data_IF_143070093081
#
_entry.id   IF_143070093081
#
_cell.length_a   1.000
_cell.length_b   1.000
_cell.length_c   1.000
_cell.angle_alpha   90.00
_cell.angle_beta   90.00
_cell.angle_gamma   90.00
#
_symmetry.space_group_name_H-M   'P 1'
#
loop_
_entity.id
_entity.type
_entity.pdbx_description
1 polymer ?
#
# COMPACT_ATOMS: atom_id res chain seq x y z
N UNK A 1 -20.20 7.93 15.43
CA UNK A 1 -19.99 8.53 16.39
C UNK A 1 -18.83 9.00 16.90
N UNK A 2 -17.63 9.52 16.18
CA UNK A 2 -15.91 9.78 16.50
C UNK A 2 -15.87 10.61 17.38
N UNK A 3 -15.54 10.09 18.56
CA UNK A 3 -15.16 11.32 20.30
C UNK A 3 -13.65 11.61 19.56
N UNK A 4 -13.82 13.29 20.13
CA UNK A 4 -12.63 13.95 19.67
C UNK A 4 -11.73 13.46 21.51
N UNK A 5 -10.74 13.23 21.27
CA UNK A 5 -9.63 13.64 22.86
C UNK A 5 -8.58 14.41 22.21
N UNK A 6 -7.98 15.55 22.85
CA UNK A 6 -7.74 16.64 22.84
C UNK A 6 -6.21 15.91 23.36
N UNK A 7 -5.24 16.32 22.57
CA UNK A 7 -3.80 15.78 23.05
C UNK A 7 -2.77 17.29 22.31
N UNK A 8 -2.03 17.85 23.09
CA UNK A 8 -1.64 19.37 22.99
C UNK A 8 -0.93 19.93 21.72
N UNK A 9 -1.31 20.90 21.60
CA UNK A 9 -0.29 21.62 20.57
C UNK A 9 -0.40 21.11 18.81
N UNK A 10 0.76 20.60 18.38
CA UNK A 10 1.37 20.57 17.34
C UNK A 10 0.66 19.19 16.46
N UNK A 11 0.13 17.98 17.05
CA UNK A 11 -0.36 16.93 16.13
C UNK A 11 -1.48 17.91 16.08
N UNK A 12 -2.34 18.62 16.48
CA UNK A 12 -4.04 18.70 16.23
C UNK A 12 -3.58 19.57 14.70
N UNK A 13 -2.54 20.90 14.94
CA UNK A 13 -2.43 21.55 13.44
C UNK A 13 -2.26 21.52 12.35
N UNK A 14 -1.77 19.91 12.25
CA UNK A 14 -1.52 18.93 11.05
C UNK A 14 -2.27 18.01 10.86
N UNK A 15 -3.58 17.86 12.08
CA UNK A 15 -4.75 17.20 11.50
C UNK A 15 -5.71 17.97 10.81
N UNK A 16 -5.78 19.09 11.54
CA UNK A 16 -6.77 19.98 10.61
C UNK A 16 -6.30 20.54 9.58
N UNK A 17 -4.81 20.28 9.02
CA UNK A 17 -4.48 21.29 8.07
C UNK A 17 -4.74 19.73 7.26
N UNK A 18 -4.56 18.91 7.33
CA UNK A 18 -5.57 17.88 6.27
C UNK A 18 -6.55 17.66 5.80
N UNK A 19 -6.49 17.79 4.32
CA UNK A 19 -7.68 18.35 3.54
C UNK A 19 -8.42 17.52 3.77
N UNK A 20 -9.77 17.94 4.61
CA UNK A 20 -10.98 17.39 5.07
C UNK A 20 -11.25 16.80 3.61
N UNK A 21 -11.17 16.85 2.24
CA UNK A 21 -11.52 16.57 1.47
C UNK A 21 -10.61 15.01 0.97
N UNK A 22 -9.59 14.87 1.25
CA UNK A 22 -8.95 13.67 0.75
C UNK A 22 -9.30 12.41 1.56
N UNK A 23 -9.82 12.92 2.85
CA UNK A 23 -10.50 11.31 3.51
C UNK A 23 -11.80 10.75 3.62
N UNK A 24 -12.68 11.20 2.36
CA UNK A 24 -13.61 10.50 1.95
C UNK A 24 -12.62 9.63 0.67
N UNK A 25 -11.89 10.12 0.10
CA UNK A 25 -11.65 8.94 -0.72
C UNK A 25 -10.31 7.84 -0.34
N UNK A 26 -9.36 7.97 0.86
CA UNK A 26 -9.34 7.22 1.52
C UNK A 26 -10.07 6.31 2.33
N UNK A 27 -11.02 6.44 2.56
CA UNK A 27 -12.23 5.36 3.43
C UNK A 27 -12.96 4.68 2.33
N UNK A 28 -12.92 5.19 0.62
CA UNK A 28 -13.96 4.35 -0.48
C UNK A 28 -12.70 3.52 -0.76
N UNK A 29 -11.32 4.05 -0.79
CA UNK A 29 -10.32 2.96 -1.34
C UNK A 29 -10.34 1.62 -0.39
N UNK A 30 -10.19 1.89 0.89
CA UNK A 30 -10.41 0.84 2.03
C UNK A 30 -11.66 0.53 1.86
N UNK A 31 -12.98 0.85 1.48
CA UNK A 31 -14.43 -0.03 1.74
C UNK A 31 -14.13 -0.69 0.00
N UNK A 32 -13.60 -0.32 -1.22
CA UNK A 32 -13.36 -0.64 -2.33
C UNK A 32 -12.03 -2.26 -2.09
N UNK A 33 -11.58 -2.28 -1.63
CA UNK A 33 -10.02 -3.31 -1.03
C UNK A 33 -11.02 -4.30 -0.11
N UNK A 34 -11.85 -3.69 0.80
CA UNK A 34 -12.29 -4.36 1.81
C UNK A 34 -13.61 -5.67 0.59
N UNK A 35 -14.08 -5.05 -0.34
CA UNK A 35 -14.75 -5.73 -0.96
C UNK A 35 -14.27 -6.97 -2.06
N UNK A 36 -13.01 -6.73 -2.07
CA UNK A 36 -12.24 -7.99 -2.73
C UNK A 36 -11.67 -8.97 -1.67
N UNK A 37 -11.92 -8.96 -0.38
CA UNK A 37 -11.25 -9.56 0.37
C UNK A 37 -12.37 -10.21 1.29
N UNK A 38 -12.75 -11.67 0.86
CA UNK A 38 -14.18 -12.31 1.27
C UNK A 38 -13.22 -12.72 2.48
N UNK A 39 -12.22 -12.71 3.21
CA UNK A 39 -11.81 -13.50 4.63
C UNK A 39 -12.16 -12.11 5.85
N UNK A 40 -12.38 -12.00 6.66
CA UNK A 40 -12.65 -11.37 7.64
C UNK A 40 -11.33 -11.13 8.00
N UNK A 41 -10.17 -11.85 8.83
CA UNK A 41 -8.91 -11.91 8.71
C UNK A 41 -8.12 -10.94 8.07
N UNK A 42 -8.45 -10.53 7.12
CA UNK A 42 -7.21 -9.77 5.67
C UNK A 42 -8.43 -8.60 5.83
N UNK A 43 -9.43 -7.97 5.87
CA UNK A 43 -10.07 -7.07 5.90
C UNK A 43 -9.13 -5.51 6.60
N UNK A 44 -8.75 -4.67 5.93
CA UNK A 44 -8.38 -3.45 6.45
C UNK A 44 -8.83 -3.07 7.68
N UNK A 45 -8.68 -3.16 9.17
CA UNK A 45 -9.47 -2.86 10.02
C UNK A 45 -9.64 -0.85 10.23
N UNK A 46 -8.72 -0.93 10.07
CA UNK A 46 -8.87 0.58 9.91
C UNK A 46 -7.63 1.22 9.09
N UNK A 47 -7.34 2.87 9.07
CA UNK A 47 -6.46 3.89 8.74
C UNK A 47 -5.73 4.75 9.89
N UNK A 48 -4.42 4.92 9.84
CA UNK A 48 -3.85 6.05 10.92
C UNK A 48 -2.69 6.71 9.98
N UNK A 49 -3.28 7.94 10.23
CA UNK A 49 -2.24 8.83 9.82
C UNK A 49 -1.05 9.51 10.52
N UNK A 50 0.33 9.06 10.17
CA UNK A 50 1.43 8.92 10.75
C UNK A 50 2.55 10.06 10.15
N UNK A 51 3.82 10.77 11.18
CA UNK A 51 4.61 11.06 10.24
C UNK A 51 5.60 10.41 9.93
N UNK A 52 5.28 8.98 9.85
CA UNK A 52 6.30 8.25 9.23
C UNK A 52 6.53 7.76 8.01
N UNK A 53 5.87 6.44 7.86
CA UNK A 53 5.64 5.85 7.01
C UNK A 53 4.16 5.86 6.08
N UNK A 54 3.92 5.31 4.99
CA UNK A 54 2.75 4.64 4.84
C UNK A 54 3.61 3.18 4.36
N UNK A 55 2.83 2.72 5.02
CA UNK A 55 2.67 1.23 4.77
C UNK A 55 1.36 0.01 5.41
N UNK A 56 1.12 -1.20 4.89
CA UNK A 56 0.46 -1.58 5.56
C UNK A 56 0.93 -2.47 6.39
N UNK A 57 0.44 -2.41 7.90
CA UNK A 57 1.03 -3.18 9.24
C UNK A 57 0.13 -4.54 9.43
N UNK A 58 0.24 -4.94 10.55
CA UNK A 58 -0.38 -5.58 11.78
C UNK A 58 -0.95 -5.24 12.69
N UNK A 59 -2.31 -5.31 13.24
CA UNK A 59 -2.73 -4.14 14.64
C UNK A 59 -3.75 -5.88 15.19
N UNK A 60 -3.32 -5.97 16.47
CA UNK A 60 -3.83 -6.84 16.89
C UNK A 60 -4.20 -8.00 16.31
N UNK A 61 -3.57 -8.65 15.22
CA UNK A 61 -3.66 -9.45 14.02
C UNK A 61 -4.68 -9.06 12.87
N UNK A 62 -4.91 -7.69 12.80
CA UNK A 62 -5.93 -7.31 11.72
C UNK A 62 -5.15 -6.41 10.91
N UNK A 63 -5.20 -6.13 10.11
CA UNK A 63 -4.49 -5.23 8.99
C UNK A 63 -5.04 -3.76 8.80
N UNK A 64 -4.10 -3.12 9.51
CA UNK A 64 -4.04 -1.47 9.42
C UNK A 64 -3.06 -0.73 8.56
N UNK A 65 -3.71 0.30 7.66
CA UNK A 65 -3.11 1.08 6.53
C UNK A 65 -2.12 2.10 7.65
N UNK A 66 -1.27 2.40 7.62
CA UNK A 66 -0.27 3.86 7.99
C UNK A 66 -0.14 4.49 6.92
N UNK A 67 -0.56 5.69 6.51
CA UNK A 67 -0.04 6.71 5.87
C UNK A 67 0.37 7.59 6.18
N UNK A 68 1.43 8.48 5.68
CA UNK A 68 2.75 9.12 5.98
C UNK A 68 1.60 10.38 5.46
N UNK A 69 1.52 11.65 6.68
CA UNK A 69 1.13 13.12 6.64
C UNK A 69 1.62 13.47 5.36
N UNK A 70 2.80 13.45 5.01
CA UNK A 70 3.68 14.42 3.79
C UNK A 70 3.47 13.36 2.42
N UNK A 71 2.77 12.56 2.40
CA UNK A 71 2.31 11.49 1.22
C UNK A 71 0.68 11.14 1.02
N UNK A 72 0.09 11.92 2.04
CA UNK A 72 -1.32 11.13 2.27
C UNK A 72 -2.21 12.21 1.46
N UNK A 73 -2.79 10.57 0.48
CA UNK A 73 -3.26 10.82 -1.16
C UNK A 73 -3.97 9.95 -1.31
N UNK A 74 -5.35 9.71 -1.91
CA UNK A 74 -5.68 8.42 -2.94
C UNK A 74 -5.10 7.56 -3.39
N UNK A 75 -3.74 7.89 -4.10
CA UNK A 75 -3.05 7.09 -4.44
C UNK A 75 -2.04 6.13 -3.55
N UNK A 76 -1.40 6.57 -2.85
CA UNK A 76 -0.77 6.52 -1.54
C UNK A 76 -1.79 5.28 -1.04
N UNK A 77 -2.82 5.68 -0.39
CA UNK A 77 -3.66 4.80 0.32
C UNK A 77 -4.35 3.90 -0.63
N UNK A 78 -4.30 3.93 -2.13
CA UNK A 78 -4.48 2.84 -3.31
C UNK A 78 -3.27 1.58 -2.83
N UNK A 79 -2.38 2.31 -3.02
CA UNK A 79 -1.24 1.19 -3.20
C UNK A 79 -1.06 0.72 -1.81
N UNK A 80 -1.12 0.91 -0.68
CA UNK A 80 -0.97 0.42 0.26
C UNK A 80 -2.58 -0.55 0.64
N UNK A 81 -3.37 -0.22 0.36
CA UNK A 81 -4.67 -1.13 0.27
C UNK A 81 -4.43 -2.53 -0.69
N UNK A 82 -3.88 -2.12 -1.57
CA UNK A 82 -3.42 -3.21 -2.43
C UNK A 82 -2.41 -4.22 -1.68
N UNK A 83 -1.33 -4.18 -1.05
CA UNK A 83 -1.13 -5.24 -0.34
C UNK A 83 -1.76 -5.53 0.56
N UNK A 84 -3.11 -5.32 1.22
CA UNK A 84 -4.11 -6.10 1.92
C UNK A 84 -4.69 -7.19 0.82
N UNK A 85 -4.86 -6.62 -0.36
CA UNK A 85 -5.81 -7.87 -1.52
C UNK A 85 -4.81 -8.75 -1.89
N UNK A 86 -3.66 -8.20 -1.96
CA UNK A 86 -2.21 -9.36 -2.18
C UNK A 86 -2.16 -10.23 -1.22
N UNK A 87 -1.91 -9.93 -0.15
CA UNK A 87 -2.04 -10.52 1.16
C UNK A 87 -3.01 -11.34 1.24
N UNK A 88 -4.08 -11.03 0.88
CA UNK A 88 -5.22 -12.42 0.91
C UNK A 88 -5.17 -13.01 -0.05
N UNK A 89 -4.71 -12.91 -0.76
CA UNK A 89 -4.35 -13.60 -1.88
C UNK A 89 -3.55 -14.69 -2.09
N UNK A 90 -2.38 -14.21 -1.37
CA UNK A 90 -0.92 -15.06 -1.15
C UNK A 90 -1.90 -16.02 0.12
N UNK A 91 -2.40 -15.84 1.48
CA UNK A 91 -2.26 -16.60 2.93
C UNK A 91 -3.88 -16.91 2.87
N UNK A 92 -4.86 -16.50 2.48
CA UNK A 92 -6.24 -17.01 2.54
C UNK A 92 -6.83 -18.10 1.52
N UNK A 93 -7.03 -19.49 2.35
CA UNK A 93 -7.89 -20.24 1.61
C UNK A 93 -9.53 -20.13 1.51
N UNK A 94 -10.01 -19.03 1.07
CA UNK A 94 -10.57 -18.55 1.13
C UNK A 94 -10.76 -17.71 -0.59
N UNK A 95 -9.20 -17.08 -0.77
CA UNK A 95 -8.91 -16.48 -1.98
C UNK A 95 -9.41 -17.25 -3.67
N UNK A 96 -9.55 -16.92 -4.31
CA UNK A 96 -9.00 -17.41 -5.24
C UNK A 96 -7.41 -18.23 -5.57
N UNK A 97 -7.08 -19.08 -5.73
CA UNK A 97 -6.02 -19.88 -5.49
C UNK A 97 -4.66 -19.62 -6.71
N UNK A 98 -5.62 -19.23 -7.78
CA UNK A 98 -4.75 -18.57 -9.12
C UNK A 98 -4.00 -17.60 -8.86
N UNK A 99 -4.99 -16.24 -8.05
CA UNK A 99 -4.46 -15.16 -8.12
C UNK A 99 -2.95 -14.92 -7.83
N UNK A 100 -2.80 -15.33 -6.69
CA UNK A 100 -1.10 -14.75 -6.26
C UNK A 100 -0.42 -15.40 -6.94
N UNK A 101 -0.08 -16.71 -7.28
CA UNK A 101 0.77 -17.36 -8.20
C UNK A 101 0.33 -16.23 -9.66
N UNK A 102 -0.54 -16.22 -10.88
CA UNK A 102 -0.75 -15.50 -11.44
C UNK A 102 -0.14 -14.01 -11.62
N UNK A 103 -0.41 -13.33 -10.61
CA UNK A 103 0.63 -11.62 -10.20
C UNK A 103 1.90 -12.20 -10.27
N UNK A 104 2.62 -13.16 -9.54
CA UNK A 104 3.78 -13.51 -9.63
C UNK A 104 4.50 -13.93 -10.41
N UNK A 105 3.48 -14.50 -11.81
CA UNK A 105 4.03 -14.82 -13.04
C UNK A 105 4.22 -13.56 -14.13
N UNK A 106 3.19 -12.90 -13.69
CA UNK A 106 3.24 -11.53 -14.34
C UNK A 106 4.38 -10.59 -13.93
N UNK A 107 4.77 -10.43 -12.70
CA UNK A 107 5.89 -9.70 -12.17
C UNK A 107 7.43 -11.02 -12.82
N UNK A 108 7.44 -11.95 -13.11
CA UNK A 108 8.17 -12.47 -13.30
C UNK A 108 8.95 -12.00 -14.63
N UNK A 109 7.69 -12.28 -15.60
CA UNK A 109 7.72 -12.32 -17.03
C UNK A 109 7.91 -10.88 -16.78
N UNK A 110 7.69 -10.18 -16.44
CA UNK A 110 8.22 -8.06 -16.42
C UNK A 110 9.48 -8.11 -16.02
N UNK A 111 9.88 -8.54 -15.18
CA UNK A 111 11.41 -8.32 -14.54
C UNK A 111 11.88 -9.06 -15.34
N UNK A 112 12.10 -9.64 -16.65
CA UNK A 112 12.96 -10.32 -17.15
C UNK A 112 12.79 -9.79 -18.43
N UNK A 113 12.15 -8.20 -18.58
CA UNK A 113 12.09 -7.21 -19.65
C UNK A 113 13.66 -6.60 -19.71
N UNK A 114 14.22 -6.21 -20.75
CA UNK A 114 15.58 -5.46 -20.75
C UNK A 114 15.60 -4.29 -19.84
N UNK A 115 16.81 -3.71 -19.07
CA UNK A 115 16.96 -3.13 -18.64
C UNK A 115 16.98 -1.63 -19.16
N UNK A 116 15.85 -0.34 -18.88
CA UNK A 116 15.94 0.68 -19.78
C UNK A 116 15.98 2.06 -18.87
N UNK A 117 16.28 2.63 -18.97
CA UNK A 117 16.92 4.12 -18.59
C UNK A 117 16.03 5.08 -18.58
N UNK A 118 14.95 5.77 -17.33
CA UNK A 118 14.59 6.37 -17.26
C UNK A 118 14.31 7.61 -15.82
N UNK A 119 13.83 8.60 -16.10
CA UNK A 119 13.36 9.47 -14.94
C UNK A 119 12.76 9.05 -13.93
N UNK A 120 13.84 9.01 -12.91
CA UNK A 120 12.73 8.37 -11.00
C UNK A 120 12.64 9.82 -9.87
N UNK A 121 11.57 9.69 -9.23
CA UNK A 121 11.43 10.44 -8.41
C UNK A 121 11.09 10.46 -7.52
N UNK A 122 12.79 10.35 -6.34
CA UNK A 122 12.22 9.78 -5.18
C UNK A 122 11.56 10.84 -4.17
N UNK A 123 11.43 10.01 -2.97
CA UNK A 123 10.46 11.09 -2.37
C UNK A 123 11.28 11.86 -1.62
N UNK A 124 12.60 11.70 -1.64
CA UNK A 124 13.27 12.78 -0.94
C UNK A 124 13.12 14.32 -1.85
N UNK A 125 12.86 14.13 -3.10
CA UNK A 125 12.81 14.76 -4.23
C UNK A 125 13.82 15.18 -5.10
N UNK A 126 13.89 15.90 -6.32
CA UNK A 126 14.89 16.09 -7.61
C UNK A 126 14.38 15.13 -8.99
N UNK A 127 15.36 14.91 -9.79
CA UNK A 127 14.95 13.71 -10.39
C UNK A 127 16.21 13.42 -10.61
N UNK A 128 16.27 12.19 -10.89
CA UNK A 128 17.45 11.48 -11.43
C UNK A 128 17.08 10.23 -12.53
N UNK A 129 18.57 9.81 -12.97
CA UNK A 129 18.04 8.61 -13.82
C UNK A 129 18.65 7.77 -13.12
N UNK A 130 17.29 6.42 -13.42
CA UNK A 130 17.71 5.46 -13.23
C UNK A 130 17.73 3.79 -13.71
N UNK A 131 18.01 2.65 -13.74
CA UNK A 131 17.88 1.81 -14.84
C UNK A 131 17.28 0.37 -14.14
N UNK A 132 15.41 -0.14 -14.33
CA UNK A 132 15.13 -0.69 -14.11
C UNK A 132 14.43 -1.76 -15.39
N UNK A 133 14.17 -3.27 -15.44
CA UNK A 133 13.26 -3.45 -16.10
C UNK A 133 12.38 -2.96 -16.44
N UNK A 134 12.29 -2.61 -18.13
CA UNK A 134 11.04 -1.77 -18.92
C UNK A 134 9.40 -2.16 -18.35
N UNK A 135 9.81 -3.45 -18.12
CA UNK A 135 8.01 -4.04 -17.97
C UNK A 135 8.10 -4.08 -16.60
N UNK A 136 8.83 -3.53 -15.43
CA UNK A 136 8.17 -3.33 -14.29
C UNK A 136 8.63 -1.31 -14.09
N UNK A 137 9.02 -0.78 -14.87
CA UNK A 137 9.17 0.39 -14.64
C UNK A 137 7.67 1.07 -15.05
N UNK A 138 7.01 0.01 -15.97
CA UNK A 138 5.62 0.51 -16.79
C UNK A 138 4.91 0.80 -16.00
N UNK A 139 4.79 0.47 -14.89
CA UNK A 139 4.22 0.28 -13.25
C UNK A 139 4.42 1.75 -12.14
N UNK A 140 5.02 2.25 -12.16
CA UNK A 140 5.68 2.97 -11.40
C UNK A 140 5.22 4.59 -11.76
N UNK A 141 4.30 5.34 -10.83
CA UNK A 141 3.96 6.46 -11.01
C UNK A 141 4.50 7.44 -11.91
N UNK A 142 6.01 7.85 -11.50
CA UNK A 142 6.83 8.76 -12.09
C UNK A 142 6.79 8.48 -13.94
N UNK A 143 6.63 7.47 -14.40
CA UNK A 143 5.76 7.19 -15.76
C UNK A 143 5.33 8.05 -17.02
N UNK A 144 3.92 7.94 -15.45
CA UNK A 144 2.73 8.50 -16.46
C UNK A 144 2.68 10.11 -15.41
N UNK A 145 2.76 10.41 -14.60
CA UNK A 145 3.05 11.67 -14.03
C UNK A 145 4.42 12.03 -14.03
N UNK A 146 4.31 13.37 -14.21
CA UNK A 146 5.56 14.35 -13.68
C UNK A 146 5.46 15.04 -11.93
N UNK A 147 4.15 14.42 -11.28
CA UNK A 147 4.25 15.32 -10.15
C UNK A 147 3.88 14.09 -9.44
N UNK A 148 4.04 12.74 -9.63
CA UNK A 148 4.11 11.64 -8.43
C UNK A 148 5.34 11.33 -8.37
N UNK A 149 5.47 10.84 -7.24
CA UNK A 149 6.44 10.30 -6.47
C UNK A 149 6.99 8.76 -7.19
N UNK A 150 8.00 8.13 -7.58
CA UNK A 150 8.74 7.09 -7.55
C UNK A 150 8.36 5.89 -6.64
N UNK A 151 8.22 4.85 -7.31
CA UNK A 151 7.45 3.48 -6.24
C UNK A 151 8.51 2.39 -6.38
N UNK A 152 8.53 1.45 -5.67
CA UNK A 152 8.93 0.43 -5.52
C UNK A 152 8.80 -0.84 -6.37
N UNK A 153 8.00 -0.78 -7.82
CA UNK A 153 7.70 -2.10 -8.11
C UNK A 153 8.65 -3.15 -8.66
N UNK A 154 10.00 -2.74 -8.86
CA UNK A 154 11.21 -3.56 -9.11
C UNK A 154 11.49 -4.44 -7.31
N UNK A 155 10.85 -3.89 -6.48
CA UNK A 155 11.41 -5.08 -5.00
C UNK A 155 11.22 -6.14 -4.89
N UNK A 156 9.71 -6.37 -5.37
CA UNK A 156 9.01 -7.82 -5.38
C UNK A 156 7.71 -7.98 -6.31
N UNK A 157 6.46 -8.92 -6.25
CA UNK A 157 5.45 -9.17 -6.62
C UNK A 157 4.35 -8.23 -6.25
N UNK A 158 4.21 -8.13 -4.74
CA UNK A 158 3.42 -7.47 -3.81
C UNK A 158 3.80 -5.83 -4.51
N UNK A 159 4.87 -5.27 -3.66
CA UNK A 159 5.37 -3.91 -4.68
C UNK A 159 4.78 -3.51 -6.21
N UNK A 160 5.27 -4.70 -6.78
CA UNK A 160 4.52 -4.43 -8.19
C UNK A 160 3.28 -4.37 -8.23
N UNK A 161 2.21 -5.22 -7.95
CA UNK A 161 1.03 -5.42 -8.08
C UNK A 161 0.27 -4.76 -7.20
N UNK A 162 0.92 -3.56 -6.03
CA UNK A 162 0.45 -2.34 -5.46
C UNK A 162 0.43 -1.12 -6.22
N UNK A 163 1.52 -0.94 -6.95
CA UNK A 163 1.98 0.00 -8.13
C UNK A 163 1.05 -0.29 -9.26
N UNK A 164 0.94 -1.10 -9.89
CA UNK A 164 -0.12 -1.49 -10.95
C UNK A 164 -1.81 -1.34 -10.93
N UNK A 165 -1.81 -2.10 -9.53
CA UNK A 165 -3.50 -1.51 -8.90
C UNK A 165 -3.80 -0.02 -8.75
N UNK A 166 -2.55 0.83 -8.39
CA UNK A 166 -2.62 2.03 -8.01
C UNK A 166 -3.18 2.50 -9.04
N UNK A 167 -1.48 2.60 -10.11
CA UNK A 167 -2.19 3.40 -11.45
C UNK A 167 -3.15 3.29 -12.45
N UNK A 168 -4.03 1.50 -11.94
CA UNK A 168 -5.35 1.94 -12.59
C UNK A 168 -6.37 1.87 -11.70
N UNK A 169 -6.16 2.31 -11.09
CA UNK A 169 -7.40 3.05 -9.91
C UNK A 169 -7.53 4.76 -10.20
N UNK A 170 -6.48 4.84 -10.83
CA UNK A 170 -5.58 6.50 -10.03
C UNK A 170 -5.43 7.18 -11.80
N UNK A 171 -5.24 6.27 -12.59
CA UNK A 171 -5.15 7.21 -13.67
C UNK A 171 -4.50 5.74 -14.98
N UNK A 172 -5.98 5.16 -15.44
CA UNK A 172 -5.77 3.81 -16.12
C UNK A 172 -4.83 4.46 -17.52
N UNK A 173 -5.36 5.62 -18.05
CA UNK A 173 -4.87 6.62 -18.99
C UNK A 173 -3.08 6.68 -18.99
N UNK A 174 -2.93 7.14 -18.06
CA UNK A 174 -1.56 7.45 -17.63
C UNK A 174 -0.88 5.89 -17.66
N UNK A 175 -1.55 4.92 -16.85
CA UNK A 175 -1.09 3.47 -16.94
C UNK A 175 -0.56 3.08 -18.65
N UNK A 176 -1.84 3.11 -19.40
CA UNK A 176 -1.78 2.81 -20.60
C UNK A 176 -0.80 3.43 -21.32
N UNK A 177 -0.70 4.96 -21.24
CA UNK A 177 0.24 5.28 -21.89
C UNK A 177 1.77 5.06 -21.69
N UNK A 178 1.89 4.73 -20.25
CA UNK A 178 3.49 4.03 -20.00
C UNK A 178 3.75 2.90 -20.35
N UNK A 179 2.75 2.04 -20.79
CA UNK A 179 2.57 0.74 -21.48
C UNK A 179 3.24 0.85 -22.97
N UNK A 180 2.60 1.71 -23.38
CA UNK A 180 2.66 1.97 -24.66
C UNK A 180 4.39 2.52 -25.06
N UNK A 181 4.56 3.62 -24.26
CA UNK A 181 6.39 4.23 -24.22
C UNK A 181 7.04 2.69 -24.15
N UNK A 182 6.44 1.83 -22.88
CA UNK A 182 7.62 1.31 -22.61
C UNK A 182 7.73 -0.38 -23.31
N UNK A 183 6.60 -0.53 -24.28
CA UNK A 183 6.25 -1.82 -25.50
C UNK A 183 7.24 -0.83 -26.36
N UNK A 184 7.24 0.35 -26.55
CA UNK A 184 8.55 0.33 -28.44
C UNK A 184 9.67 0.77 -27.45
N UNK A 185 10.07 0.94 -26.38
CA UNK A 185 11.53 0.47 -25.88
C UNK A 185 12.01 -1.31 -25.69
N UNK A 186 10.82 -1.80 -25.34
CA UNK A 186 11.06 -3.36 -25.44
C UNK A 186 9.76 -3.90 -25.73
N UNK A 187 9.27 -4.67 -27.24
CA UNK A 187 8.60 -5.62 -27.18
C UNK A 187 8.11 -6.83 -26.40
N UNK A 188 8.64 -6.91 -25.55
CA UNK A 188 8.49 -8.12 -24.95
C UNK A 188 7.32 -8.04 -23.99
N UNK A 189 7.60 -6.34 -23.33
CA UNK A 189 5.80 -5.98 -22.27
C UNK A 189 5.17 -6.31 -23.03
N UNK A 190 4.69 -6.08 -24.30
CA UNK A 190 3.55 -6.05 -24.78
C UNK A 190 2.43 -6.92 -24.30
N UNK A 191 3.00 -8.76 -24.78
CA UNK A 191 2.03 -9.63 -24.15
C UNK A 191 1.54 -9.65 -22.42
N UNK A 192 2.73 -9.92 -21.80
CA UNK A 192 2.60 -9.61 -20.35
C UNK A 192 1.74 -8.41 -19.82
N UNK A 193 1.77 -7.53 -20.36
CA UNK A 193 1.25 -6.09 -20.09
C UNK A 193 -0.39 -5.89 -20.23
N UNK A 194 -0.57 -6.96 -21.34
CA UNK A 194 -1.75 -6.94 -21.88
C UNK A 194 -2.75 -7.89 -20.53
N UNK A 195 -2.22 -8.99 -20.41
CA UNK A 195 -2.65 -10.12 -19.32
C UNK A 195 -2.52 -8.88 -18.22
N UNK A 196 -1.48 -8.40 -17.65
CA UNK A 196 -1.77 -7.41 -16.39
C UNK A 196 -3.41 -6.66 -16.30
N UNK A 197 -3.42 -5.93 -17.54
CA UNK A 197 -4.41 -5.17 -17.40
C UNK A 197 -5.56 -6.34 -17.65
N UNK A 198 -5.76 -7.08 -18.12
CA UNK A 198 -6.54 -7.98 -17.93
C UNK A 198 -7.61 -8.63 -16.49
N UNK A 199 -5.84 -9.07 -15.99
CA UNK A 199 -6.45 -9.35 -14.58
C UNK A 199 -6.45 -7.90 -13.83
N UNK A 200 -6.19 -7.16 -14.21
CA UNK A 200 -6.54 -5.74 -12.92
C UNK A 200 -7.77 -5.19 -13.27
N UNK A 201 -8.75 -5.30 -14.57
CA UNK A 201 -10.10 -5.43 -15.12
C UNK A 201 -10.98 -6.21 -14.16
N UNK A 202 -10.55 -7.84 -14.18
CA UNK A 202 -11.21 -8.91 -13.36
C UNK A 202 -11.02 -9.18 -12.27
N UNK A 203 -10.21 -8.57 -11.34
CA UNK A 203 -10.03 -8.32 -9.98
C UNK A 203 -11.50 -8.87 -9.23
N UNK A 204 -12.65 -7.84 -9.42
CA UNK A 204 -13.21 -8.30 -8.48
C UNK A 204 -14.20 -9.55 -9.34
N UNK A 205 -13.95 -9.69 -10.15
CA UNK A 205 -14.39 -11.42 -10.59
C UNK A 205 -14.23 -12.29 -10.40
N UNK A 206 -13.33 -12.28 -9.28
CA UNK A 206 -11.99 -13.79 -9.09
C UNK A 206 -11.29 -14.47 -10.41
N UNK A 207 -11.81 -13.94 -11.63
CA UNK A 207 -11.28 -14.28 -12.47
C UNK A 207 -9.68 -13.92 -12.79
N UNK A 208 -8.46 -15.18 -12.88
CA UNK A 208 -7.62 -14.76 -13.31
C UNK A 208 -6.99 -15.00 -14.77
N UNK A 209 -8.05 -15.10 -15.78
CA UNK A 209 -7.46 -15.36 -16.98
C UNK A 209 -6.92 -16.98 -17.14
N UNK A 210 -6.06 -17.09 -18.16
CA UNK A 210 -5.90 -18.79 -18.95
C UNK A 210 -4.71 -18.97 -17.53
N UNK A 211 -5.16 -20.15 -17.22
CA UNK A 211 -4.00 -21.47 -16.10
C UNK A 211 -2.34 -21.03 -16.27
N UNK A 212 -1.63 -21.35 -15.58
CA UNK A 212 -0.26 -21.09 -16.03
C UNK A 212 -0.22 -22.63 -15.96
N UNK A 213 1.26 -22.52 -17.05
CA UNK A 213 1.96 -23.76 -17.35
C UNK A 213 2.35 -24.47 -15.84
N UNK A 214 2.60 -25.84 -15.46
CA UNK A 214 3.22 -26.28 -14.46
C UNK A 214 4.52 -25.92 -14.01
N UNK A 215 5.45 -25.63 -14.93
CA UNK A 215 6.41 -24.62 -14.72
C UNK A 215 6.58 -23.18 -14.49
N UNK A 216 5.72 -22.56 -14.99
CA UNK A 216 5.37 -21.22 -14.67
C UNK A 216 5.03 -20.96 -13.25
N UNK A 217 3.80 -21.65 -12.78
CA UNK A 217 3.25 -21.91 -11.26
C UNK A 217 3.99 -22.47 -10.12
N UNK A 218 5.01 -23.33 -10.21
CA UNK A 218 5.97 -23.61 -9.15
C UNK A 218 6.99 -22.39 -9.37
N UNK A 219 7.60 -21.89 -10.50
CA UNK A 219 8.61 -20.37 -10.15
C UNK A 219 7.67 -19.30 -9.45
N UNK A 220 6.47 -19.42 -10.16
CA UNK A 220 5.75 -18.47 -8.97
C UNK A 220 5.61 -18.67 -7.49
N UNK A 221 5.07 -20.21 -7.65
CA UNK A 221 5.10 -20.75 -5.85
C UNK A 221 6.34 -20.31 -4.86
N UNK A 222 7.53 -20.57 -5.51
CA UNK A 222 9.39 -20.53 -4.84
C UNK A 222 9.29 -18.77 -5.29
N UNK A 223 9.06 -18.05 -5.48
CA UNK A 223 8.81 -16.68 -5.35
C UNK A 223 7.87 -16.22 -3.88
N UNK A 224 6.66 -16.19 -4.33
CA UNK A 224 5.45 -16.33 -3.62
C UNK A 224 6.23 -16.81 -2.17
N UNK A 225 6.87 -17.93 -2.04
CA UNK A 225 7.67 -18.18 -0.60
C UNK A 225 8.69 -17.41 0.24
N UNK A 226 9.45 -16.41 -0.82
CA UNK A 226 9.73 -15.32 -0.24
C UNK A 226 9.66 -13.85 -0.02
N UNK A 227 8.36 -13.73 -0.29
CA UNK A 227 7.64 -12.47 -0.27
C UNK A 227 7.65 -12.17 1.13
N UNK A 228 8.20 -11.19 2.17
CA UNK A 228 7.92 -10.90 3.37
C UNK A 228 6.43 -10.53 3.71
N UNK A 229 6.18 -10.86 5.07
CA UNK A 229 4.94 -10.52 5.33
C UNK A 229 4.67 -8.98 6.09
N UNK A 230 3.42 -8.34 6.25
CA UNK A 230 3.90 -7.19 6.81
C UNK A 230 3.76 -6.84 8.51
N UNK A 231 4.90 -6.22 8.77
CA UNK A 231 5.41 -6.21 9.98
C UNK A 231 4.22 -5.68 11.05
N UNK A 232 4.48 -5.93 12.67
CA UNK A 232 3.64 -5.54 13.64
C UNK A 232 3.71 -4.06 13.56
N UNK A 233 2.59 -3.06 13.94
CA UNK A 233 2.76 -1.67 14.20
C UNK A 233 3.85 -1.92 15.28
N UNK A 234 3.86 -2.16 16.39
CA UNK A 234 5.06 -2.15 16.98
C UNK A 234 6.44 -2.36 16.65
N UNK A 235 6.69 -3.22 15.52
CA UNK A 235 8.17 -3.09 15.40
C UNK A 235 8.28 -2.40 14.10
N UNK A 236 7.12 -1.25 13.86
CA UNK A 236 6.71 -0.18 12.80
C UNK A 236 7.18 1.59 13.53
N UNK A 237 6.99 1.39 14.45
CA UNK A 237 6.78 3.22 14.68
C UNK A 237 7.40 3.21 16.09
N UNK A 238 7.85 4.24 16.29
CA UNK A 238 8.59 4.74 17.51
C UNK A 238 7.80 4.36 18.90
N UNK A 239 8.58 4.38 19.77
CA UNK A 239 7.73 3.44 21.17
C UNK A 239 6.52 4.94 21.28
N UNK A 240 6.80 6.01 21.29
CA UNK A 240 5.94 7.41 21.75
C UNK A 240 4.45 7.19 21.07
N UNK A 241 4.74 7.43 19.76
CA UNK A 241 3.98 7.42 18.50
C UNK A 241 3.10 5.77 18.20
N UNK A 242 3.80 4.67 18.90
CA UNK A 242 3.20 3.48 19.04
C UNK A 242 2.02 3.47 20.43
N UNK A 243 2.42 4.33 21.54
CA UNK A 243 1.69 4.55 22.87
C UNK A 243 0.42 5.06 22.37
N UNK A 244 0.61 6.84 21.63
CA UNK A 244 -0.15 7.42 21.42
C UNK A 244 -1.38 6.31 19.76
N UNK A 245 -0.75 5.67 19.23
CA UNK A 245 -1.80 5.27 18.32
C UNK A 245 -2.51 4.39 18.78
N UNK A 246 -1.95 3.69 19.76
CA UNK A 246 -2.76 2.32 20.56
C UNK A 246 -3.75 3.10 21.46
N UNK A 247 -3.31 4.08 22.11
CA UNK A 247 -4.66 4.67 22.93
C UNK A 247 -5.54 5.25 22.02
N UNK A 248 -5.40 5.74 20.68
CA UNK A 248 -6.46 5.91 19.98
C UNK A 248 -6.96 4.98 19.10
N UNK A 249 -6.98 3.71 19.01
CA UNK A 249 -7.68 2.71 18.52
C UNK A 249 -8.23 1.95 19.75
N UNK A 250 -7.79 1.80 21.11
CA UNK A 250 -8.14 0.82 22.41
C UNK A 250 -7.93 2.17 23.27
N UNK A 251 -8.87 2.87 23.48
CA UNK A 251 -8.47 3.75 24.94
C UNK A 251 -8.48 3.07 26.17
N UNK A 252 -9.45 2.11 26.12
CA UNK A 252 -9.30 1.57 27.14
C UNK A 252 -7.67 0.83 27.92
N UNK A 253 -6.49 1.01 26.90
CA UNK A 253 -4.88 1.28 26.72
C UNK A 253 -4.65 2.19 27.43
N UNK A 254 -5.40 3.15 28.01
CA UNK A 254 -4.48 4.59 28.58
C UNK A 254 -4.83 4.23 29.86
N UNK A 255 -3.85 4.55 30.73
CA UNK A 255 -3.32 4.20 31.83
C UNK A 255 -4.50 4.87 32.92
N UNK A 256 -4.35 4.66 34.28
CA UNK A 256 -5.30 5.48 35.11
C UNK A 256 -4.86 7.09 34.81
N UNK A 257 -5.12 7.91 34.47
CA UNK A 257 -4.95 8.87 34.54
C UNK A 257 -4.28 9.34 35.99
N UNK A 258 -2.76 9.79 36.66
CA UNK A 258 -2.57 10.04 37.58
C UNK A 258 -2.94 11.52 37.83
N UNK A 259 -4.01 11.42 38.87
CA UNK A 259 -4.65 13.20 38.96
C UNK A 259 -3.22 13.72 40.05
N UNK A 260 -2.42 15.03 39.09
CA UNK A 260 -1.54 15.31 40.10
C UNK A 260 -1.95 15.50 41.55
N UNK A 261 -0.93 14.98 42.38
CA UNK A 261 -1.29 15.18 43.74
C UNK A 261 -1.66 16.60 43.95
N UNK A 262 -2.68 17.13 44.83
CA UNK A 262 -2.98 18.40 45.18
C UNK A 262 -2.16 18.65 45.68
N UNK A 263 -1.48 19.84 45.73
CA UNK A 263 -0.26 20.92 46.58
C UNK A 263 -0.98 20.48 47.96
N UNK A 264 0.03 20.07 48.78
CA UNK A 264 -0.66 20.36 50.37
C UNK A 264 -0.46 21.85 50.66
N UNK A 265 -1.83 21.94 51.17
CA UNK A 265 -1.91 23.37 51.30
C UNK A 265 -0.90 23.52 52.29
N UNK A 266 0.28 24.38 52.68
CA UNK A 266 0.58 24.77 54.05
C UNK A 266 -0.10 25.38 54.79
N UNK A 267 -0.17 25.31 55.94
CA UNK A 267 -0.87 25.73 56.94
C UNK A 267 -0.31 27.23 57.07
N UNK A 268 -1.40 28.17 57.38
CA UNK A 268 -0.77 29.63 57.68
C UNK A 268 -0.19 29.45 59.00
N UNK A 269 0.89 30.42 59.00
CA UNK A 269 2.12 30.83 60.44
C UNK A 269 1.38 30.58 61.40
#
# INVERSE_FOLDING_TARGET
MFDQFTLEGEFFATLEALDRAVLPGIVKVIEDANALITDPAFKIAGCAITNTTSRLVYYQKKPLLLLDMTHVDVETAVHEASHAVFLYYMKSGKAPAAAAPKIVDLYLRLAATKDVEDEERPSSGGVRKASHPAGLWMVDPSQWSKTFTSEHPWDDADEFFASARAAWLTDRKGLRSAIDKFTRLDPAVKAPAAELLELLNNLAGGKTGKALSTTAETKARAELAGISEPRTLEDTLDSMMNQLLKWTLDPSTMGPKTRPAKPALEGPP
#
